data_IF_562573577925
#
_entry.id   IF_562573577925
#
_cell.length_a   1.000
_cell.length_b   1.000
_cell.length_c   1.000
_cell.angle_alpha   90.00
_cell.angle_beta   90.00
_cell.angle_gamma   90.00
#
_symmetry.space_group_name_H-M   'P 1'
#
loop_
_entity.id
_entity.type
_entity.pdbx_description
1 polymer ?
#
# COMPACT_ATOMS: atom_id res chain seq x y z
N UNK A 1 -18.61 20.68 7.78
CA UNK A 1 -18.62 20.16 6.77
C UNK A 1 -16.87 20.20 6.13
N UNK A 2 -16.13 19.84 6.52
CA UNK A 2 -14.69 19.45 5.80
C UNK A 2 -14.49 19.23 4.52
N UNK A 3 -14.66 19.85 3.63
CA UNK A 3 -14.37 19.26 2.52
C UNK A 3 -13.46 17.86 2.57
N UNK A 4 -13.07 16.90 2.61
CA UNK A 4 -12.78 15.69 2.11
C UNK A 4 -11.66 16.43 0.57
N UNK A 5 -9.94 16.69 1.56
CA UNK A 5 -9.63 17.35 -0.01
C UNK A 5 -8.55 16.27 -0.18
N UNK A 6 -8.54 16.17 -1.73
CA UNK A 6 -7.98 15.21 -2.81
C UNK A 6 -6.74 14.93 -2.97
N UNK A 7 -5.54 14.58 -3.09
CA UNK A 7 -4.56 15.04 -4.12
C UNK A 7 -4.77 15.03 -5.42
N UNK A 8 -3.89 16.04 -5.49
CA UNK A 8 -3.75 16.73 -7.23
C UNK A 8 -3.13 15.85 -7.51
N UNK A 9 -3.15 15.65 -9.46
CA UNK A 9 -2.50 14.77 -10.28
C UNK A 9 -0.87 14.75 -9.94
N UNK A 10 -0.55 15.77 -10.06
CA UNK A 10 0.78 16.03 -9.46
C UNK A 10 1.34 15.56 -7.98
N UNK A 11 0.37 15.57 -6.96
CA UNK A 11 0.29 14.61 -5.48
C UNK A 11 0.92 13.45 -5.87
N UNK A 12 -0.11 13.28 -6.41
CA UNK A 12 -0.71 11.95 -6.94
C UNK A 12 0.70 10.89 -7.70
N UNK A 13 0.96 11.29 -8.11
CA UNK A 13 2.41 10.99 -9.42
C UNK A 13 3.28 11.05 -8.15
N UNK A 14 3.60 11.70 -6.91
CA UNK A 14 4.67 11.87 -6.44
C UNK A 14 4.45 10.35 -5.37
N UNK A 15 2.98 10.14 -4.91
CA UNK A 15 2.57 9.37 -3.78
C UNK A 15 2.74 7.84 -4.53
N UNK A 16 2.44 7.99 -5.77
CA UNK A 16 2.76 6.99 -6.48
C UNK A 16 4.06 6.30 -7.07
N UNK A 17 4.59 7.39 -6.77
CA UNK A 17 5.81 7.24 -7.58
C UNK A 17 7.12 5.97 -6.58
N UNK A 18 6.77 5.43 -5.54
CA UNK A 18 7.13 4.43 -5.25
C UNK A 18 6.32 3.86 -4.17
N UNK A 19 6.52 2.07 -4.10
CA UNK A 19 5.91 1.83 -2.48
C UNK A 19 5.68 2.38 -0.99
N UNK A 20 7.26 3.27 -1.10
CA UNK A 20 7.53 3.71 0.84
C UNK A 20 6.26 4.88 0.92
N UNK A 21 5.68 5.08 -0.13
CA UNK A 21 4.69 6.33 0.23
C UNK A 21 3.68 5.87 0.85
N UNK A 22 2.91 5.61 0.15
CA UNK A 22 1.61 4.40 1.07
C UNK A 22 1.68 3.51 1.84
N UNK A 23 3.37 3.14 2.22
CA UNK A 23 3.65 1.93 3.53
C UNK A 23 3.99 3.15 4.56
N UNK A 24 4.80 4.33 4.47
CA UNK A 24 4.67 5.13 5.49
C UNK A 24 3.33 5.79 5.71
N UNK A 25 2.87 5.89 5.10
CA UNK A 25 1.17 6.53 5.33
C UNK A 25 0.34 5.48 6.34
N UNK A 26 0.58 4.57 5.69
CA UNK A 26 -0.06 3.31 6.55
C UNK A 26 0.06 3.50 7.93
N UNK A 27 1.69 3.20 8.28
CA UNK A 27 2.61 3.42 9.22
C UNK A 27 2.20 4.14 10.57
N UNK A 28 1.82 5.56 9.75
CA UNK A 28 1.67 6.29 11.14
C UNK A 28 0.39 6.16 11.48
N UNK A 29 -0.54 5.60 10.60
CA UNK A 29 -2.00 5.23 11.30
C UNK A 29 -2.12 3.75 11.96
N UNK A 30 -0.61 3.02 12.66
CA UNK A 30 -0.63 2.18 13.31
C UNK A 30 -0.79 2.90 14.85
N UNK A 31 0.06 4.26 15.16
CA UNK A 31 0.30 4.62 16.25
C UNK A 31 -0.39 5.50 16.80
N UNK A 32 -1.05 5.47 17.79
CA UNK A 32 -2.12 6.42 18.10
C UNK A 32 -1.48 7.74 19.34
N UNK A 33 -0.09 7.31 19.19
CA UNK A 33 0.70 8.47 20.28
C UNK A 33 1.55 9.21 19.09
N UNK A 34 1.60 8.42 17.78
CA UNK A 34 2.38 9.46 16.66
C UNK A 34 3.61 8.63 16.46
N UNK A 35 4.42 8.89 15.40
CA UNK A 35 5.76 8.04 14.52
C UNK A 35 6.69 9.25 14.68
N UNK A 36 7.74 8.95 15.04
CA UNK A 36 9.16 9.97 15.04
C UNK A 36 9.69 9.98 13.63
N UNK A 37 10.02 10.53 13.32
CA UNK A 37 11.63 10.47 12.31
C UNK A 37 12.10 9.01 12.14
N UNK A 38 12.49 9.02 13.09
CA UNK A 38 13.78 7.97 13.73
C UNK A 38 12.75 6.66 13.48
N UNK A 39 11.52 6.83 14.42
CA UNK A 39 10.72 4.93 13.53
C UNK A 39 10.66 4.83 12.06
N UNK A 40 10.42 6.44 11.38
CA UNK A 40 10.07 5.86 9.86
C UNK A 40 11.76 4.97 9.38
N UNK A 41 13.02 5.78 9.89
CA UNK A 41 14.13 5.29 9.60
C UNK A 41 14.20 4.07 9.34
N UNK A 42 14.36 3.55 10.70
CA UNK A 42 14.05 2.19 11.54
C UNK A 42 13.44 1.56 10.91
N UNK A 43 12.02 1.22 10.72
CA UNK A 43 11.25 0.40 10.04
C UNK A 43 11.40 0.14 8.73
N UNK A 44 11.67 1.49 8.05
CA UNK A 44 11.60 1.33 6.45
C UNK A 44 12.89 1.14 5.90
N UNK A 45 14.44 1.13 6.78
CA UNK A 45 15.65 1.19 6.58
C UNK A 45 16.33 2.18 5.77
N UNK A 46 15.38 3.26 5.59
CA UNK A 46 15.35 4.59 4.67
C UNK A 46 16.78 5.57 5.53
N UNK A 47 17.27 6.53 4.86
CA UNK A 47 17.74 7.49 5.42
C UNK A 47 17.12 8.51 5.99
N UNK A 48 17.74 9.47 6.94
CA UNK A 48 17.34 10.77 7.75
C UNK A 48 16.31 11.83 7.24
N UNK A 49 17.42 11.93 5.73
CA UNK A 49 17.33 12.73 4.86
C UNK A 49 15.44 12.28 3.81
N UNK A 50 15.48 10.78 3.51
CA UNK A 50 14.30 10.34 2.78
C UNK A 50 13.07 10.72 3.93
N UNK A 51 13.55 10.19 4.77
CA UNK A 51 12.11 9.91 6.09
C UNK A 51 11.88 11.80 6.01
N UNK A 52 12.51 12.82 6.18
CA UNK A 52 12.25 14.05 6.08
C UNK A 52 11.75 14.53 4.85
N UNK A 53 12.25 13.97 3.61
CA UNK A 53 11.23 14.05 2.67
C UNK A 53 9.69 13.79 2.68
N UNK A 54 10.01 12.58 2.97
CA UNK A 54 8.15 12.13 2.89
C UNK A 54 7.26 12.58 3.76
N UNK A 55 8.10 12.69 5.08
CA UNK A 55 7.39 13.57 6.29
C UNK A 55 7.03 14.87 5.67
N UNK A 56 8.02 15.94 5.13
CA UNK A 56 7.06 17.26 4.41
C UNK A 56 6.34 17.08 3.33
N UNK A 57 6.84 15.99 2.63
CA UNK A 57 5.69 15.86 1.38
C UNK A 57 4.16 15.34 1.98
N UNK A 58 4.03 14.42 3.02
CA UNK A 58 2.76 14.24 4.15
C UNK A 58 2.25 15.22 4.42
N UNK A 59 2.83 16.08 5.31
CA UNK A 59 2.77 17.51 5.92
C UNK A 59 1.48 18.76 4.73
N UNK A 60 2.88 18.59 3.96
CA UNK A 60 2.12 19.73 3.02
C UNK A 60 0.78 19.42 1.67
N UNK A 61 0.89 17.74 1.70
CA UNK A 61 -0.49 17.31 1.13
C UNK A 61 -1.68 17.09 2.00
N UNK A 62 -1.11 17.45 3.52
CA UNK A 62 -2.27 16.94 4.47
C UNK A 62 -2.87 15.61 4.61
N UNK A 63 -1.44 14.78 4.49
CA UNK A 63 -1.57 13.49 4.59
C UNK A 63 -0.66 12.58 5.92
N UNK A 64 -0.29 13.94 6.34
CA UNK A 64 0.09 13.44 8.07
C UNK A 64 -0.10 15.22 8.39
N UNK A 65 -0.24 14.83 9.99
CA UNK A 65 0.13 15.75 10.97
C UNK A 65 1.11 16.16 11.64
N UNK A 66 1.63 17.06 12.50
CA UNK A 66 2.82 16.97 13.15
C UNK A 66 2.42 17.91 15.09
N UNK A 67 2.59 16.84 15.23
CA UNK A 67 2.87 17.53 17.14
C UNK A 67 3.49 16.99 17.94
N UNK A 68 4.51 17.99 18.15
CA UNK A 68 5.77 18.03 19.47
C UNK A 68 6.85 16.86 18.04
N UNK A 69 6.93 17.30 17.09
CA UNK A 69 7.94 15.80 16.65
C UNK A 69 7.76 14.69 16.30
N UNK A 70 5.70 14.53 16.65
CA UNK A 70 5.32 12.75 16.10
C UNK A 70 4.60 13.47 14.82
N UNK A 71 4.54 12.13 13.73
CA UNK A 71 3.77 12.30 13.01
C UNK A 71 2.53 11.53 13.43
N UNK A 72 0.95 12.37 12.62
CA UNK A 72 -0.16 11.51 13.06
C UNK A 72 -0.63 11.31 11.43
N UNK A 73 -1.46 10.35 11.06
CA UNK A 73 -2.35 10.60 9.47
C UNK A 73 -3.15 11.41 9.66
N UNK A 74 -2.89 12.39 8.51
CA UNK A 74 -4.30 13.52 8.51
C UNK A 74 -6.26 12.38 7.63
N UNK A 75 -6.40 13.72 7.50
CA UNK A 75 -7.65 13.58 6.83
C UNK A 75 -7.78 13.05 5.51
N UNK A 76 -6.46 13.35 4.70
CA UNK A 76 -6.78 13.23 2.90
C UNK A 76 -6.85 11.77 2.62
N UNK A 77 -7.95 11.86 1.66
CA UNK A 77 -7.60 10.35 1.00
C UNK A 77 -7.24 9.91 0.02
N UNK A 78 -6.59 9.03 -0.12
CA UNK A 78 -5.74 8.12 -0.97
C UNK A 78 -6.31 7.04 -1.85
N UNK A 79 -7.27 7.18 -1.79
CA UNK A 79 -8.41 6.27 -2.91
C UNK A 79 -8.07 6.70 -4.24
N UNK A 80 -7.60 5.07 -4.73
CA UNK A 80 -7.35 5.53 -6.54
C UNK A 80 -9.27 4.74 -7.26
N UNK A 81 -9.50 5.68 -8.22
CA UNK A 81 -10.74 5.27 -8.77
C UNK A 81 -10.03 4.68 -9.85
N UNK A 82 -11.12 3.28 -10.35
CA UNK A 82 -10.84 2.32 -11.48
C UNK A 82 -10.77 3.25 -12.60
N UNK A 83 -9.65 3.32 -13.57
CA UNK A 83 -9.73 4.05 -14.33
C UNK A 83 -8.42 5.09 -14.12
N UNK A 84 -7.72 5.49 -13.12
CA UNK A 84 -6.72 6.62 -12.91
C UNK A 84 -5.54 5.62 -13.24
N UNK A 85 -4.65 6.98 -13.67
CA UNK A 85 -3.30 6.91 -14.64
C UNK A 85 -2.61 5.80 -13.71
N UNK A 86 -2.37 6.56 -12.47
CA UNK A 86 -1.74 5.94 -11.42
C UNK A 86 -1.97 4.36 -10.58
N UNK A 87 -3.49 3.68 -11.13
CA UNK A 87 -3.17 2.48 -10.76
C UNK A 87 -1.80 1.68 -11.29
N UNK A 88 -1.62 1.56 -12.24
CA UNK A 88 -0.85 1.06 -13.04
C UNK A 88 0.53 0.82 -12.05
N UNK A 89 1.20 2.03 -11.86
CA UNK A 89 1.98 2.23 -11.27
C UNK A 89 1.93 1.72 -9.75
N UNK A 90 1.36 2.19 -8.98
CA UNK A 90 0.72 1.72 -7.39
C UNK A 90 0.73 -0.18 -7.99
N UNK A 91 0.07 -0.72 -8.68
CA UNK A 91 0.62 -2.09 -8.73
C UNK A 91 1.86 -2.43 -8.95
N UNK A 92 2.53 -1.78 -9.66
CA UNK A 92 4.11 -2.23 -10.38
C UNK A 92 5.22 -2.38 -9.47
N UNK A 93 4.91 -0.89 -8.30
CA UNK A 93 5.54 -0.52 -7.25
C UNK A 93 5.17 -1.51 -5.83
N UNK A 94 3.98 -1.88 -5.95
CA UNK A 94 4.08 -2.89 -4.98
C UNK A 94 4.43 -4.42 -5.45
N UNK A 95 4.64 -4.71 -6.67
CA UNK A 95 5.04 -6.09 -6.90
C UNK A 95 6.60 -6.15 -7.28
N UNK A 96 7.04 -4.57 -7.14
CA UNK A 96 8.69 -4.38 -7.11
C UNK A 96 8.99 -4.96 -5.47
N UNK A 97 8.16 -4.66 -4.51
CA UNK A 97 8.35 -4.63 -2.93
C UNK A 97 8.42 -6.32 -3.29
N UNK A 98 7.29 -6.64 -3.63
CA UNK A 98 6.98 -8.34 -3.68
C UNK A 98 8.48 -9.03 -4.02
N UNK A 99 8.76 -8.53 -5.09
CA UNK A 99 10.52 -9.06 -5.86
C UNK A 99 11.55 -8.79 -4.79
N UNK A 100 11.64 -8.04 -3.88
CA UNK A 100 12.45 -7.21 -2.97
C UNK A 100 12.84 -8.41 -1.86
N UNK A 101 11.45 -9.00 -1.68
CA UNK A 101 10.92 -9.19 -0.39
C UNK A 101 10.93 -11.38 -0.71
N UNK A 102 10.96 -10.97 -1.83
CA UNK A 102 11.10 -13.06 -2.28
C UNK A 102 12.55 -13.70 -1.69
N UNK A 103 13.76 -12.78 -1.58
CA UNK A 103 14.88 -13.23 -1.54
C UNK A 103 14.56 -13.65 0.11
N UNK A 104 13.77 -13.29 1.42
CA UNK A 104 13.70 -13.22 2.77
C UNK A 104 12.42 -13.08 2.96
N UNK A 105 11.38 -14.36 2.22
CA UNK A 105 9.98 -14.49 2.96
C UNK A 105 10.02 -15.16 4.14
N UNK A 106 9.25 -15.43 4.92
CA UNK A 106 9.31 -15.41 6.33
C UNK A 106 8.83 -16.96 6.85
N UNK A 107 8.81 -18.22 7.48
CA UNK A 107 7.82 -19.26 7.55
C UNK A 107 6.17 -18.62 7.86
N UNK A 108 5.71 -17.10 8.30
CA UNK A 108 4.23 -17.10 8.51
C UNK A 108 4.28 -16.16 7.25
N UNK A 109 4.94 -15.73 6.43
CA UNK A 109 4.09 -14.79 5.16
C UNK A 109 4.40 -15.86 3.87
N UNK A 110 3.42 -16.08 2.62
CA UNK A 110 3.01 -16.80 1.71
C UNK A 110 3.37 -16.13 0.26
N UNK A 111 4.50 -16.84 -0.73
CA UNK A 111 4.42 -15.57 -2.36
C UNK A 111 4.27 -17.61 -2.91
N UNK A 112 3.44 -17.72 -3.65
CA UNK A 112 2.75 -18.52 -4.85
C UNK A 112 3.00 -17.83 -6.16
N UNK A 113 3.60 -18.73 -7.10
CA UNK A 113 3.62 -18.57 -8.16
C UNK A 113 2.96 -20.04 -9.27
N UNK A 114 2.09 -19.46 -9.88
CA UNK A 114 1.60 -20.94 -10.62
C UNK A 114 1.44 -20.98 -12.10
N UNK A 115 2.06 -20.97 -13.02
CA UNK A 115 1.72 -20.80 -14.38
C UNK A 115 1.29 -22.21 -14.71
N UNK A 116 -0.20 -21.76 -15.29
CA UNK A 116 -1.00 -23.35 -15.77
C UNK A 116 -1.33 -23.23 -17.18
N UNK A 117 -1.52 -24.10 -17.27
CA UNK A 117 -2.76 -24.56 -18.70
C UNK A 117 -3.79 -25.19 -17.93
N UNK A 118 -5.02 -24.10 -18.36
CA UNK A 118 -6.38 -24.01 -17.88
C UNK A 118 -7.57 -23.76 -19.15
N UNK A 119 -8.29 -24.30 -18.60
CA UNK A 119 -9.84 -24.62 -19.36
C UNK A 119 -10.03 -22.85 -19.37
N UNK A 120 -11.15 -22.25 -20.29
CA UNK A 120 -11.88 -21.06 -20.06
C UNK A 120 -12.98 -21.07 -18.93
N UNK A 121 -13.49 -22.34 -18.84
CA UNK A 121 -14.53 -22.03 -17.78
C UNK A 121 -13.55 -21.94 -16.76
N UNK A 122 -12.66 -23.24 -16.55
CA UNK A 122 -11.65 -23.08 -14.83
C UNK A 122 -11.32 -21.20 -14.71
N UNK A 123 -10.58 -21.04 -15.55
CA UNK A 123 -10.22 -19.56 -15.69
C UNK A 123 -11.26 -18.43 -15.35
N UNK A 124 -12.42 -18.52 -15.53
CA UNK A 124 -13.53 -17.96 -14.77
C UNK A 124 -13.85 -17.84 -13.02
N UNK A 125 -13.80 -19.56 -12.97
CA UNK A 125 -14.30 -20.12 -11.94
C UNK A 125 -13.27 -19.34 -11.22
N UNK A 126 -11.99 -20.10 -11.30
CA UNK A 126 -10.53 -19.33 -10.28
C UNK A 126 -10.91 -17.32 -10.10
N UNK A 127 -11.57 -17.01 -11.24
CA UNK A 127 -11.46 -15.53 -11.04
C UNK A 127 -12.86 -14.95 -9.93
N UNK A 128 -14.15 -16.15 -9.74
CA UNK A 128 -14.51 -15.58 -8.93
C UNK A 128 -14.65 -16.23 -7.93
N UNK A 129 -13.65 -17.35 -7.47
CA UNK A 129 -12.84 -17.58 -5.63
C UNK A 129 -11.82 -16.59 -5.75
N UNK A 130 -10.97 -15.76 -6.01
CA UNK A 130 -9.92 -14.79 -6.08
C UNK A 130 -10.93 -13.57 -5.14
N UNK A 131 -12.16 -12.84 -6.30
CA UNK A 131 -13.01 -12.01 -5.86
C UNK A 131 -13.79 -12.43 -4.55
N UNK A 132 -14.18 -13.80 -4.40
CA UNK A 132 -14.66 -13.99 -3.02
C UNK A 132 -13.52 -13.79 -1.91
N UNK A 133 -12.47 -14.29 -2.13
CA UNK A 133 -11.89 -13.97 -1.06
C UNK A 133 -10.72 -13.14 -0.72
N UNK A 134 -10.82 -11.86 -2.09
CA UNK A 134 -10.49 -10.29 -1.63
C UNK A 134 -12.07 -10.22 -0.77
N UNK A 135 -13.10 -10.01 -0.49
CA UNK A 135 -14.24 -9.57 -0.48
C UNK A 135 -14.11 -10.16 1.41
N UNK A 136 -13.77 -11.39 1.56
CA UNK A 136 -13.51 -12.12 3.06
C UNK A 136 -12.60 -11.59 3.62
N UNK A 137 -10.82 -11.21 2.86
CA UNK A 137 -10.33 -10.34 3.21
C UNK A 137 -10.42 -9.10 4.13
N UNK A 138 -11.35 -8.46 3.49
CA UNK A 138 -11.69 -7.02 3.61
C UNK A 138 -12.28 -6.99 4.62
N UNK A 139 -12.87 -8.01 5.08
CA UNK A 139 -13.75 -8.54 6.18
C UNK A 139 -13.10 -8.53 7.72
N UNK A 140 -11.89 -9.32 7.08
CA UNK A 140 -10.89 -9.54 8.39
C UNK A 140 -10.04 -8.51 8.65
N UNK A 141 -9.91 -8.00 8.10
CA UNK A 141 -9.34 -6.37 8.30
C UNK A 141 -9.99 -5.38 8.80
N UNK A 142 -11.19 -5.45 8.54
CA UNK A 142 -12.06 -4.65 9.48
C UNK A 142 -12.57 -5.08 11.16
N UNK A 143 -12.37 -6.39 11.05
CA UNK A 143 -13.12 -6.56 12.48
C UNK A 143 -11.34 -6.66 13.23
N UNK A 144 -10.58 -6.20 13.13
CA UNK A 144 -9.64 -6.44 14.31
C UNK A 144 -8.91 -4.96 14.17
N UNK A 145 -8.23 -4.55 15.39
CA UNK A 145 -7.66 -3.64 15.39
C UNK A 145 -6.07 -3.88 14.70
N UNK A 146 -5.49 -2.83 13.58
CA UNK A 146 -4.64 -2.68 13.01
C UNK A 146 -3.16 -2.94 13.98
N UNK A 147 -2.34 -4.08 14.08
CA UNK A 147 -0.71 -3.90 14.94
C UNK A 147 0.33 -3.77 13.65
N UNK A 148 0.14 -4.29 12.73
CA UNK A 148 1.05 -3.62 11.74
C UNK A 148 0.67 -4.19 9.76
N UNK A 149 1.41 -3.32 9.22
CA UNK A 149 1.04 -3.62 7.61
C UNK A 149 1.48 -4.56 6.94
N UNK A 150 0.15 -4.91 5.73
CA UNK A 150 0.84 -6.00 5.24
C UNK A 150 0.26 -5.82 3.77
N UNK A 151 0.95 -6.12 2.82
CA UNK A 151 0.63 -6.25 1.13
C UNK A 151 -0.13 -7.79 0.71
N UNK A 152 -0.94 -7.53 -0.51
CA UNK A 152 -1.15 -8.86 -0.74
C UNK A 152 -1.10 -8.07 -2.37
N UNK A 153 -0.66 -8.86 -3.19
CA UNK A 153 -0.64 -8.81 -4.88
C UNK A 153 -1.34 -10.00 -5.33
N UNK A 154 -2.11 -9.79 -6.01
CA UNK A 154 -2.94 -10.60 -6.76
C UNK A 154 -3.10 -10.17 -8.43
N UNK A 155 -2.69 -11.33 -9.29
CA UNK A 155 -2.36 -11.29 -10.95
C UNK A 155 -3.15 -12.53 -11.47
N UNK A 156 -4.40 -12.35 -12.06
CA UNK A 156 -5.26 -13.60 -12.98
C UNK A 156 -5.47 -13.04 -14.24
N UNK A 157 -4.29 -13.56 -15.11
CA UNK A 157 -4.22 -13.29 -16.60
C UNK A 157 -3.67 -14.33 -17.68
N UNK A 158 -4.46 -14.09 -18.61
CA UNK A 158 -4.12 -14.96 -20.05
C UNK A 158 -2.81 -14.94 -20.23
N UNK A 159 -1.81 -15.78 -19.86
CA UNK A 159 -0.08 -15.46 -20.90
C UNK A 159 -0.47 -15.63 -22.65
N UNK A 160 -0.69 -14.15 -23.29
CA UNK A 160 -0.62 -14.21 -24.48
C UNK A 160 0.46 -13.10 -25.04
N UNK A 161 0.90 -12.77 -26.91
CA UNK A 161 1.46 -11.76 -27.13
C UNK A 161 0.28 -10.74 -27.18
#
# INVERSE_FOLDING_TARGET
MQHEKSLSDSERSIFYSSWIYPAVHLFLGLSKEGVTLEEICERFSISRQRASDLAHFFLRTGLANEERGKYFPGVQSTFLEQGSPHLIKHHSNWRVKAIEKSESISAEELMFTAPLSISRRDFSSVREKIAQFIKSLSEIVKASEAEDIATINIDWFWVKK
#
